data_IF_338118678052
#
_entry.id   IF_338118678052
#
_cell.length_a   1.000
_cell.length_b   1.000
_cell.length_c   1.000
_cell.angle_alpha   90.00
_cell.angle_beta   90.00
_cell.angle_gamma   90.00
#
_symmetry.space_group_name_H-M   'P 1'
#
loop_
_entity.id
_entity.type
_entity.pdbx_description
1 polymer ?
#
# COMPACT_ATOMS: atom_id res chain seq x y z
N UNK A 1 8.16 0.84 -8.05
CA UNK A 1 7.17 0.77 -6.43
C UNK A 1 7.74 -0.39 -5.96
N UNK A 2 7.55 -2.16 -6.31
CA UNK A 2 8.02 -2.76 -5.43
C UNK A 2 9.71 -2.97 -4.90
N UNK A 3 10.24 -2.31 -5.31
CA UNK A 3 11.59 -1.88 -4.95
C UNK A 3 11.77 -0.99 -3.74
N UNK A 4 10.92 0.09 -3.83
CA UNK A 4 10.97 1.26 -2.83
C UNK A 4 10.39 0.39 -1.40
N UNK A 5 9.08 -0.24 -1.65
CA UNK A 5 8.41 -0.62 -0.49
C UNK A 5 9.29 -1.62 0.05
N UNK A 6 10.17 -2.85 -1.25
CA UNK A 6 11.15 -3.67 -0.27
C UNK A 6 12.10 -2.45 0.40
N UNK A 7 12.64 -1.64 -0.34
CA UNK A 7 13.85 -0.94 0.76
C UNK A 7 13.27 -0.17 2.15
N UNK A 8 11.96 0.25 1.86
CA UNK A 8 11.15 1.17 2.78
C UNK A 8 10.99 0.09 4.24
N UNK A 9 10.38 -0.73 3.79
CA UNK A 9 10.35 -2.37 4.88
C UNK A 9 11.63 -2.41 5.44
N UNK A 10 12.78 -2.89 4.57
CA UNK A 10 14.13 -3.15 5.00
C UNK A 10 14.71 -2.29 5.93
N UNK A 11 14.45 -1.21 5.61
CA UNK A 11 14.82 0.29 6.21
C UNK A 11 13.95 0.17 7.78
N UNK A 12 12.69 -0.24 7.89
CA UNK A 12 12.06 0.01 9.20
C UNK A 12 13.04 -1.08 10.41
N UNK A 13 12.68 -2.35 9.59
CA UNK A 13 13.09 -3.83 9.68
C UNK A 13 14.63 -3.80 10.30
N UNK A 14 15.61 -2.78 10.16
CA UNK A 14 16.65 -2.94 10.29
C UNK A 14 16.90 -1.59 11.43
N UNK A 15 16.04 -0.51 11.82
CA UNK A 15 15.70 0.39 12.73
C UNK A 15 14.93 -0.28 13.91
N UNK A 16 14.44 -0.47 13.82
CA UNK A 16 13.21 -1.15 14.83
C UNK A 16 13.49 -2.90 15.66
N UNK A 17 14.09 -3.63 14.29
CA UNK A 17 14.39 -4.82 15.12
C UNK A 17 13.31 -5.31 15.54
N UNK A 18 13.34 -6.38 16.59
CA UNK A 18 12.32 -7.20 16.92
C UNK A 18 11.40 -6.12 17.58
N UNK A 19 11.56 -4.89 18.41
CA UNK A 19 10.27 -4.03 18.83
C UNK A 19 9.32 -3.60 17.94
N UNK A 20 9.77 -3.73 16.36
CA UNK A 20 9.05 -3.58 15.44
C UNK A 20 7.33 -4.53 15.34
N UNK A 21 7.51 -5.67 16.30
CA UNK A 21 6.25 -6.56 15.98
C UNK A 21 5.29 -5.84 17.19
N UNK A 22 5.59 -5.11 17.64
CA UNK A 22 4.77 -4.26 19.07
C UNK A 22 4.17 -3.05 18.02
N UNK A 23 4.76 -2.11 17.81
CA UNK A 23 4.30 -1.02 16.63
C UNK A 23 3.58 -1.36 16.23
N UNK A 24 1.76 -1.63 16.47
CA UNK A 24 0.80 -1.43 15.67
C UNK A 24 0.48 -0.70 14.34
N UNK A 25 0.73 0.86 14.30
CA UNK A 25 0.63 1.82 13.85
C UNK A 25 1.44 1.56 12.91
N UNK A 26 2.82 1.48 13.09
CA UNK A 26 3.25 1.37 12.15
C UNK A 26 3.63 -0.18 10.80
N UNK A 27 2.54 -1.77 11.84
CA UNK A 27 2.62 -2.37 11.06
C UNK A 27 0.96 -2.39 10.40
N UNK A 28 0.51 -1.35 11.06
CA UNK A 28 -0.98 -0.81 9.73
C UNK A 28 -0.27 0.01 8.40
N UNK A 29 0.26 0.86 8.12
CA UNK A 29 0.98 1.24 7.36
C UNK A 29 1.38 0.15 6.39
N UNK A 30 2.43 -0.49 6.89
CA UNK A 30 3.32 -1.46 6.37
C UNK A 30 2.50 -2.72 5.32
N UNK A 31 1.01 -3.00 5.88
CA UNK A 31 0.26 -3.85 5.76
C UNK A 31 -0.55 -3.13 4.50
N UNK A 32 -1.05 -1.55 5.08
CA UNK A 32 -2.16 -0.97 3.99
C UNK A 32 -1.35 -0.85 2.78
N UNK A 33 0.17 -1.04 2.65
CA UNK A 33 1.00 -0.39 1.43
C UNK A 33 1.05 -1.90 0.51
N UNK A 34 1.16 -3.08 1.33
CA UNK A 34 1.54 -4.66 0.71
C UNK A 34 -0.09 -4.64 -0.06
N UNK A 35 -1.08 -4.32 0.64
CA UNK A 35 -2.70 -4.57 0.65
C UNK A 35 -2.76 -3.99 -0.87
N UNK A 36 -2.23 -2.41 -0.87
CA UNK A 36 -2.88 -2.22 -1.88
C UNK A 36 -1.66 -2.46 -3.28
N UNK A 37 -0.38 -2.60 -3.01
CA UNK A 37 0.57 -3.51 -4.08
C UNK A 37 -0.27 -4.37 -4.58
N UNK A 38 -0.22 -5.61 -3.93
CA UNK A 38 -1.07 -6.66 -4.45
C UNK A 38 -2.52 -6.60 -4.77
N UNK A 39 -3.36 -5.69 -4.64
CA UNK A 39 -4.62 -4.89 -5.42
C UNK A 39 -4.27 -4.86 -6.71
N UNK A 40 -2.54 -3.86 -7.03
CA UNK A 40 -2.51 -3.13 -8.06
C UNK A 40 -2.16 -4.83 -9.14
N UNK A 41 -1.40 -5.64 -8.27
CA UNK A 41 -0.42 -6.60 -9.36
C UNK A 41 -2.10 -7.57 -9.62
N UNK A 42 -2.99 -7.65 -9.11
CA UNK A 42 -4.04 -8.77 -9.18
C UNK A 42 -4.70 -7.81 -10.54
N UNK A 43 -5.16 -6.65 -10.51
CA UNK A 43 -5.82 -5.71 -11.37
C UNK A 43 -4.84 -5.60 -12.83
N UNK A 44 -3.27 -5.29 -12.93
CA UNK A 44 -2.93 -5.93 -13.93
C UNK A 44 -2.58 -7.19 -14.51
N UNK A 45 -2.31 -7.53 -14.13
CA UNK A 45 -3.22 -9.60 -14.33
C UNK A 45 -4.04 -9.66 -14.57
N UNK A 46 -5.11 -8.89 -14.57
CA UNK A 46 -6.38 -9.28 -15.48
C UNK A 46 -5.77 -8.32 -16.47
N UNK A 47 -5.66 -7.35 -16.58
CA UNK A 47 -5.61 -6.24 -17.94
C UNK A 47 -4.90 -6.97 -18.86
N UNK A 48 -3.82 -7.95 -18.50
CA UNK A 48 -2.96 -8.14 -19.39
C UNK A 48 -3.56 -9.80 -19.74
N UNK A 49 -4.18 -10.33 -18.94
CA UNK A 49 -5.09 -11.69 -19.58
C UNK A 49 -6.28 -11.30 -20.56
N UNK A 50 -7.21 -10.09 -20.39
CA UNK A 50 -8.01 -9.60 -21.58
C UNK A 50 -7.35 -9.24 -22.12
N UNK A 51 -5.90 -8.17 -22.25
CA UNK A 51 -5.45 -8.23 -23.95
C UNK A 51 -4.59 -9.35 -24.04
N UNK A 52 -4.76 -10.16 -23.77
CA UNK A 52 -3.71 -11.49 -24.59
C UNK A 52 -5.23 -12.34 -24.96
N UNK A 53 -6.26 -12.27 -24.65
CA UNK A 53 -7.86 -13.02 -24.84
C UNK A 53 -7.88 -12.20 -26.11
N UNK A 54 -8.39 -10.70 -26.42
CA UNK A 54 -8.43 -9.98 -27.08
C UNK A 54 -7.84 -10.39 -28.57
N UNK A 55 -6.44 -10.55 -28.21
CA UNK A 55 -5.14 -10.81 -29.28
C UNK A 55 -5.27 -12.36 -30.28
N UNK A 56 -5.80 -12.93 -29.35
CA UNK A 56 -6.51 -14.70 -29.63
C UNK A 56 -7.44 -14.51 -30.53
N UNK A 57 -8.65 -13.64 -30.32
CA UNK A 57 -10.11 -13.76 -30.69
C UNK A 57 -10.00 -13.20 -31.81
N UNK A 58 -9.18 -12.44 -32.65
CA UNK A 58 -8.85 -11.44 -33.51
C UNK A 58 -9.96 -10.74 -33.43
N UNK A 59 -10.79 -9.95 -32.33
CA UNK A 59 -11.32 -8.91 -32.36
C UNK A 59 -11.36 -7.78 -32.20
N UNK A 60 -11.91 -6.42 -32.21
CA UNK A 60 -12.28 -4.95 -32.22
C UNK A 60 -12.30 -4.47 -30.40
N UNK A 61 -12.48 -3.56 -30.35
CA UNK A 61 -10.98 -3.14 -29.72
C UNK A 61 -11.22 -2.75 -28.21
N UNK A 62 -10.02 -2.75 -27.71
CA UNK A 62 -9.72 -3.04 -26.09
C UNK A 62 -11.03 -2.36 -25.09
N UNK A 63 -10.70 -3.09 -24.28
CA UNK A 63 -12.37 -2.77 -22.86
C UNK A 63 -11.64 -1.70 -22.46
N UNK A 64 -12.76 -0.97 -22.07
CA UNK A 64 -12.66 0.46 -21.46
C UNK A 64 -12.12 0.18 -19.34
N UNK A 65 -10.37 0.56 -19.77
CA UNK A 65 -9.61 0.03 -18.61
C UNK A 65 -9.75 1.79 -17.49
N UNK A 66 -10.45 2.46 -17.76
CA UNK A 66 -10.70 3.72 -17.39
C UNK A 66 -10.49 3.67 -15.72
N UNK A 67 -11.42 2.78 -14.94
CA UNK A 67 -11.69 2.84 -13.59
C UNK A 67 -10.64 1.77 -13.07
N UNK A 68 -9.80 0.96 -13.77
CA UNK A 68 -8.79 -0.18 -13.25
C UNK A 68 -7.32 0.84 -13.71
N UNK A 69 -7.36 2.07 -14.69
CA UNK A 69 -6.29 3.12 -14.46
C UNK A 69 -6.25 3.74 -13.31
N UNK A 70 -7.36 4.55 -13.02
CA UNK A 70 -8.07 5.31 -11.82
C UNK A 70 -7.34 4.50 -10.86
N UNK A 71 -7.97 3.74 -10.43
CA UNK A 71 -7.62 2.75 -9.30
C UNK A 71 -5.66 2.82 -8.73
N UNK A 72 -5.11 2.38 -10.49
CA UNK A 72 -4.09 2.17 -10.01
C UNK A 72 -3.06 3.43 -9.50
N UNK A 73 -3.67 4.31 -10.45
CA UNK A 73 -2.92 6.29 -10.01
C UNK A 73 -3.12 6.28 -8.43
N UNK A 74 -4.72 5.87 -7.93
CA UNK A 74 -4.87 6.51 -6.18
C UNK A 74 -4.29 5.17 -5.77
N UNK A 75 -4.09 3.98 -6.05
CA UNK A 75 -2.63 3.05 -5.15
C UNK A 75 -1.46 3.67 -5.03
N UNK A 76 -1.16 3.97 -6.17
CA UNK A 76 0.32 4.45 -5.85
C UNK A 76 0.43 5.76 -4.90
N UNK A 77 -0.35 6.18 -5.03
CA UNK A 77 -0.72 7.25 -4.17
C UNK A 77 -0.17 7.52 -2.73
N UNK A 78 -1.33 6.39 -2.76
CA UNK A 78 -1.61 5.72 -1.06
C UNK A 78 -0.39 4.73 -0.90
N UNK A 79 -0.33 4.13 -1.39
CA UNK A 79 1.03 3.13 -1.23
C UNK A 79 2.19 4.14 -0.75
N UNK A 80 2.89 5.16 -1.88
CA UNK A 80 3.80 6.58 -1.32
C UNK A 80 3.57 7.47 0.12
N UNK A 81 1.95 7.38 0.39
CA UNK A 81 1.90 8.09 1.63
C UNK A 81 2.02 7.30 2.83
N UNK A 82 1.97 5.71 2.19
CA UNK A 82 1.63 4.39 3.63
C UNK A 82 3.81 4.56 3.58
N UNK A 83 4.49 4.47 2.89
CA UNK A 83 5.74 4.95 2.88
C UNK A 83 6.32 5.88 3.51
N UNK A 84 6.18 7.04 3.02
CA UNK A 84 6.17 8.36 3.75
C UNK A 84 6.30 8.39 5.24
N UNK A 85 4.93 7.77 5.25
CA UNK A 85 4.51 7.34 6.97
C UNK A 85 5.73 6.37 8.09
N UNK A 86 6.09 5.87 7.53
CA UNK A 86 6.99 4.70 8.37
C UNK A 86 7.88 5.55 8.37
N UNK A 87 8.87 6.47 8.82
CA UNK A 87 9.79 7.59 9.24
C UNK A 87 8.83 8.74 9.25
N UNK A 88 7.99 9.67 9.01
CA UNK A 88 7.18 10.93 9.16
C UNK A 88 5.57 10.49 9.74
N UNK A 89 5.43 10.28 10.98
CA UNK A 89 4.31 9.94 11.68
C UNK A 89 4.34 10.88 12.77
N UNK A 90 2.94 10.77 13.22
CA UNK A 90 2.40 11.32 14.68
C UNK A 90 1.82 10.47 15.45
N UNK A 91 2.44 9.21 15.50
CA UNK A 91 2.84 8.20 16.30
C UNK A 91 2.02 8.05 17.86
N UNK A 92 3.56 8.90 18.34
CA UNK A 92 3.55 9.31 19.50
C UNK A 92 2.68 10.67 20.15
N UNK A 93 2.27 11.30 19.73
CA UNK A 93 1.67 12.34 19.48
C UNK A 93 -0.28 11.07 19.63
N UNK A 94 -0.60 10.56 18.70
CA UNK A 94 -1.85 9.79 18.60
C UNK A 94 -2.10 8.68 19.95
N UNK A 95 -0.56 8.35 19.98
CA UNK A 95 -0.84 7.71 21.65
C UNK A 95 -0.75 8.37 23.07
N UNK A 96 -0.26 9.75 23.24
CA UNK A 96 -0.16 10.57 24.16
C UNK A 96 -1.96 10.91 24.24
N UNK A 97 -2.23 11.54 23.21
CA UNK A 97 -3.83 11.52 22.85
C UNK A 97 -4.93 10.45 23.29
N UNK A 98 -4.52 9.62 22.84
CA UNK A 98 -5.46 8.51 23.59
C UNK A 98 -5.39 7.89 25.33
N UNK A 99 -3.69 8.06 25.65
CA UNK A 99 -4.13 7.56 26.62
C UNK A 99 -5.19 9.39 27.84
N UNK A 100 -4.32 10.69 27.07
CA UNK A 100 -5.01 11.41 28.04
C UNK A 100 -6.55 11.38 27.73
N UNK A 101 -7.29 11.14 26.97
CA UNK A 101 -8.53 10.87 27.11
C UNK A 101 -8.93 9.21 28.21
N UNK A 102 -8.23 8.38 28.05
CA UNK A 102 -8.92 7.30 29.06
C UNK A 102 -8.09 7.55 30.60
N UNK A 103 -7.95 8.29 30.70
CA UNK A 103 -7.26 8.77 32.21
C UNK A 103 -8.42 9.83 32.93
N UNK A 104 -9.14 10.93 31.60
CA UNK A 104 -10.08 11.34 32.27
C UNK A 104 -11.43 11.13 32.06
N UNK A 105 -11.49 9.91 31.83
CA UNK A 105 -13.03 8.96 31.79
C UNK A 105 -13.12 8.07 33.22
#
# INVERSE_FOLDING_TARGET
MIWRFNFAVNRALIMHREPILDMQLLQERISNAAMDLFASACVLSRIDGEIQLTRRNGGTPSPDHSAANLFLYQSFRRIRGFLAGLSDNDDKAVIAAAKSCLTSG
#
